data_IF_013702813311
#
_entry.id   IF_013702813311
#
_cell.length_a   1.000
_cell.length_b   1.000
_cell.length_c   1.000
_cell.angle_alpha   90.00
_cell.angle_beta   90.00
_cell.angle_gamma   90.00
#
_symmetry.space_group_name_H-M   'P 1'
#
loop_
_entity.id
_entity.type
_entity.pdbx_description
1 polymer ?
#
# COMPACT_ATOMS: atom_id res chain seq x y z
N UNK A 1 -4.59 -26.35 -17.04
CA UNK A 1 -5.95 -25.41 -18.03
C UNK A 1 -6.46 -24.25 -17.06
N UNK A 2 -5.09 -23.35 -17.53
CA UNK A 2 -5.03 -21.60 -17.16
C UNK A 2 -6.22 -20.65 -16.94
N UNK A 3 -6.18 -20.68 -15.74
CA UNK A 3 -7.26 -19.36 -14.92
C UNK A 3 -7.16 -18.46 -15.75
N UNK A 4 -6.61 -18.02 -16.96
CA UNK A 4 -6.08 -16.79 -17.88
C UNK A 4 -7.42 -16.80 -19.05
N UNK A 5 -8.16 -18.03 -19.00
CA UNK A 5 -9.15 -17.77 -20.18
C UNK A 5 -10.60 -17.67 -19.62
N UNK A 6 -10.53 -17.92 -18.46
CA UNK A 6 -12.33 -17.72 -17.52
C UNK A 6 -12.55 -16.00 -17.40
N UNK A 7 -11.80 -15.44 -16.63
CA UNK A 7 -11.94 -14.02 -15.97
C UNK A 7 -11.62 -12.89 -17.48
N UNK A 8 -10.89 -13.49 -18.31
CA UNK A 8 -11.11 -12.10 -19.53
C UNK A 8 -11.78 -12.20 -20.56
N UNK A 9 -12.74 -13.54 -20.22
CA UNK A 9 -13.83 -13.27 -21.43
C UNK A 9 -15.02 -12.85 -20.78
N UNK A 10 -15.09 -13.39 -19.33
CA UNK A 10 -16.10 -12.66 -18.75
C UNK A 10 -16.12 -11.02 -18.61
N UNK A 11 -15.17 -10.54 -18.50
CA UNK A 11 -15.37 -9.10 -18.07
C UNK A 11 -15.17 -8.13 -19.94
N UNK A 12 -14.83 -8.60 -21.00
CA UNK A 12 -14.66 -8.47 -22.31
C UNK A 12 -16.42 -8.52 -22.47
N UNK A 13 -17.08 -8.92 -21.87
CA UNK A 13 -18.52 -8.37 -21.68
C UNK A 13 -19.41 -7.43 -21.46
N UNK A 14 -18.51 -6.58 -20.76
CA UNK A 14 -19.20 -5.39 -20.30
C UNK A 14 -18.70 -3.83 -21.29
N UNK A 15 -18.85 -3.92 -22.67
CA UNK A 15 -18.35 -3.17 -24.03
C UNK A 15 -17.27 -2.56 -23.74
N UNK A 16 -15.87 -2.26 -22.43
CA UNK A 16 -15.31 -1.25 -22.27
C UNK A 16 -13.70 -1.88 -22.62
N UNK A 17 -13.26 -1.71 -23.61
CA UNK A 17 -11.98 -2.17 -24.27
C UNK A 17 -10.95 -1.77 -23.26
N UNK A 18 -10.01 -2.56 -22.29
CA UNK A 18 -9.27 -2.14 -21.59
C UNK A 18 -8.17 -1.83 -22.41
N UNK A 19 -7.43 -1.26 -22.71
CA UNK A 19 -5.92 -1.64 -23.71
C UNK A 19 -5.09 -2.03 -22.97
N UNK A 20 -4.66 -2.86 -21.84
CA UNK A 20 -4.08 -3.96 -20.83
C UNK A 20 -3.05 -4.21 -21.98
N UNK A 21 -1.71 -3.47 -22.10
CA UNK A 21 -0.84 -3.90 -22.44
C UNK A 21 -0.10 -5.19 -22.09
N UNK A 22 0.13 -5.96 -22.11
CA UNK A 22 0.74 -7.24 -21.29
C UNK A 22 2.36 -6.46 -20.68
N UNK A 23 2.48 -6.55 -19.91
CA UNK A 23 3.86 -6.13 -18.64
C UNK A 23 4.67 -7.28 -18.79
N UNK A 24 6.09 -6.64 -19.12
CA UNK A 24 7.32 -7.80 -19.20
C UNK A 24 7.10 -7.75 -17.80
N UNK A 25 7.66 -9.13 -17.25
CA UNK A 25 7.98 -9.15 -15.54
C UNK A 25 9.47 -8.40 -15.34
N UNK A 26 10.16 -7.91 -16.00
CA UNK A 26 11.43 -7.14 -15.89
C UNK A 26 10.48 -5.32 -15.28
N UNK A 27 9.40 -4.86 -16.22
CA UNK A 27 9.14 -3.84 -15.35
C UNK A 27 8.09 -4.36 -14.55
N UNK A 28 7.65 -5.06 -13.77
CA UNK A 28 6.46 -5.24 -13.02
C UNK A 28 7.53 -5.65 -11.91
N UNK A 29 9.46 -6.22 -11.81
CA UNK A 29 10.04 -6.30 -10.98
C UNK A 29 10.48 -4.70 -10.50
N UNK A 30 10.37 -3.95 -11.98
CA UNK A 30 11.16 -2.52 -11.42
C UNK A 30 10.13 -1.28 -10.98
N UNK A 31 8.45 -1.79 -11.18
CA UNK A 31 7.52 -1.13 -10.54
C UNK A 31 7.52 -1.56 -8.87
N UNK A 32 7.95 -2.84 -8.75
CA UNK A 32 7.47 -3.29 -7.11
C UNK A 32 9.01 -2.81 -6.64
N UNK A 33 10.38 -2.23 -7.05
CA UNK A 33 11.59 -1.70 -6.87
C UNK A 33 10.84 -0.39 -6.45
N UNK A 34 10.04 0.65 -6.77
CA UNK A 34 9.73 2.13 -6.99
C UNK A 34 8.59 1.47 -6.25
N UNK A 35 8.25 0.84 -5.48
CA UNK A 35 6.91 0.94 -4.69
C UNK A 35 7.28 0.82 -2.96
N UNK A 36 8.00 -0.22 -3.07
CA UNK A 36 8.97 -0.75 -1.96
C UNK A 36 10.24 0.63 -1.92
N UNK A 37 10.74 1.99 -2.33
CA UNK A 37 11.63 2.49 -2.42
C UNK A 37 10.49 4.17 -1.99
N UNK A 38 9.13 4.12 -1.88
CA UNK A 38 8.59 4.65 -1.42
C UNK A 38 8.04 4.71 0.08
N UNK A 39 8.31 3.04 0.43
CA UNK A 39 8.03 2.84 2.33
C UNK A 39 9.65 3.39 3.12
N UNK A 40 9.63 4.30 3.84
CA UNK A 40 10.51 4.87 4.92
C UNK A 40 11.31 3.25 5.72
N UNK A 41 12.01 3.27 5.49
CA UNK A 41 12.98 2.52 6.19
C UNK A 41 12.92 2.64 8.18
N UNK A 42 12.26 1.67 8.57
CA UNK A 42 12.08 1.89 10.35
C UNK A 42 13.35 1.04 11.30
N UNK A 43 14.10 1.99 11.57
CA UNK A 43 15.95 1.29 12.14
C UNK A 43 15.20 0.42 13.31
N UNK A 44 16.04 -0.15 13.61
CA UNK A 44 15.75 -0.72 15.06
C UNK A 44 15.67 -0.04 15.76
N UNK A 45 15.27 -0.55 17.53
CA UNK A 45 14.95 0.33 18.95
C UNK A 45 16.82 0.95 18.78
N UNK A 46 17.72 0.22 18.93
CA UNK A 46 19.21 0.64 19.16
C UNK A 46 19.94 1.56 18.50
N UNK A 47 19.59 1.37 17.26
CA UNK A 47 19.60 2.48 16.20
C UNK A 47 18.38 3.44 15.93
N UNK A 48 17.68 3.81 16.83
CA UNK A 48 16.62 4.70 16.27
C UNK A 48 16.81 5.55 15.65
N UNK A 49 16.31 6.01 14.75
CA UNK A 49 16.28 7.45 14.03
C UNK A 49 14.75 7.61 13.35
N UNK A 50 14.18 8.76 13.82
CA UNK A 50 12.96 8.92 13.65
C UNK A 50 13.21 9.51 11.69
N UNK A 51 12.44 8.77 10.82
CA UNK A 51 12.63 9.09 9.47
C UNK A 51 11.25 10.05 9.09
N UNK A 52 11.65 10.81 8.35
CA UNK A 52 10.28 11.39 7.63
C UNK A 52 9.36 10.82 7.09
N UNK A 53 8.32 10.30 7.28
CA UNK A 53 7.37 9.54 6.28
C UNK A 53 7.20 10.02 4.65
N UNK A 54 7.56 11.12 4.87
CA UNK A 54 7.96 11.21 3.28
C UNK A 54 9.51 11.36 2.37
N UNK A 55 10.24 10.39 2.97
CA UNK A 55 10.97 10.26 2.36
C UNK A 55 11.51 9.44 1.16
N UNK A 56 10.56 8.75 1.11
CA UNK A 56 10.36 7.50 -0.39
C UNK A 56 9.29 8.33 -1.63
N UNK A 57 9.41 9.45 -0.66
CA UNK A 57 8.13 10.68 -2.01
C UNK A 57 8.63 11.88 -2.19
N UNK A 58 10.23 11.90 -2.04
CA UNK A 58 11.25 13.08 -2.19
C UNK A 58 10.99 13.80 -3.24
N UNK A 59 11.39 13.03 -4.27
CA UNK A 59 11.28 13.27 -6.07
C UNK A 59 9.45 13.73 -6.38
N UNK A 60 8.59 13.90 -5.44
CA UNK A 60 7.41 14.50 -5.87
C UNK A 60 6.80 16.00 -5.15
N UNK A 61 6.06 16.66 -5.73
CA UNK A 61 5.70 18.03 -5.17
C UNK A 61 5.17 17.78 -4.01
N UNK A 62 5.32 18.20 -2.62
CA UNK A 62 4.26 17.66 -1.25
C UNK A 62 2.75 17.73 -1.57
N UNK A 63 2.16 18.55 -2.52
CA UNK A 63 0.69 17.89 -2.81
C UNK A 63 0.67 16.35 -3.45
N UNK A 64 1.46 15.88 -4.21
CA UNK A 64 1.27 14.43 -5.37
C UNK A 64 1.70 13.49 -4.00
N UNK A 65 2.68 14.11 -3.02
CA UNK A 65 3.00 13.47 -1.54
C UNK A 65 2.03 12.84 -1.41
N UNK A 66 0.99 13.98 -0.65
CA UNK A 66 0.08 13.95 0.26
C UNK A 66 -1.20 13.29 -0.56
N UNK A 67 -1.55 13.74 -1.27
CA UNK A 67 -2.93 12.97 -2.56
C UNK A 67 -2.19 11.26 -2.62
N UNK A 68 -1.17 10.75 -2.96
CA UNK A 68 -0.46 9.25 -2.83
C UNK A 68 -0.96 8.68 -1.15
N UNK A 69 -0.27 9.19 -0.69
CA UNK A 69 -0.14 8.86 0.37
C UNK A 69 -1.51 8.88 1.14
N UNK A 70 -2.42 9.66 0.98
CA UNK A 70 -4.16 10.08 0.92
C UNK A 70 -4.90 8.43 0.47
N UNK A 71 -4.81 7.94 -0.71
CA UNK A 71 -4.96 7.26 -2.06
C UNK A 71 -4.57 5.43 -1.50
N UNK A 72 -3.40 5.53 -1.03
CA UNK A 72 -2.39 4.13 -0.57
C UNK A 72 -2.91 3.77 1.33
N UNK A 73 -2.73 4.77 2.14
CA UNK A 73 -2.89 4.86 3.32
C UNK A 73 -4.18 5.06 3.96
N UNK A 74 -5.27 5.61 3.47
CA UNK A 74 -6.74 5.95 3.99
C UNK A 74 -6.88 7.04 4.93
N UNK A 75 -5.68 8.13 4.90
CA UNK A 75 -5.37 9.26 6.16
C UNK A 75 -3.96 9.72 5.54
N UNK A 76 -4.65 10.80 6.02
CA UNK A 76 -3.46 11.97 5.84
C UNK A 76 -2.34 12.39 6.44
N UNK A 77 -1.18 12.71 6.41
CA UNK A 77 -0.39 13.61 7.47
C UNK A 77 -0.80 14.65 7.48
N UNK A 78 -1.86 15.62 6.91
CA UNK A 78 -2.44 16.99 7.04
C UNK A 78 -3.61 16.92 7.43
N UNK A 79 -4.31 17.99 8.28
CA UNK A 79 -5.45 17.82 8.97
C UNK A 79 -6.38 17.67 7.37
N UNK A 80 -7.55 17.61 8.16
CA UNK A 80 -8.64 17.91 6.90
C UNK A 80 -9.08 19.05 6.74
N UNK A 81 -10.02 18.61 5.57
CA UNK A 81 -10.28 20.54 5.52
C UNK A 81 -11.28 20.93 6.71
N UNK A 82 -12.05 20.25 6.72
CA UNK A 82 -13.29 20.15 7.87
C UNK A 82 -11.86 21.22 9.32
N UNK A 83 -11.04 20.47 9.40
CA UNK A 83 -10.13 21.15 10.84
C UNK A 83 -9.44 22.50 10.10
N UNK A 84 -9.00 22.82 8.90
CA UNK A 84 -8.84 23.76 8.61
C UNK A 84 -10.04 24.97 8.67
N UNK A 85 -11.82 24.53 8.21
CA UNK A 85 -12.31 25.78 8.11
C UNK A 85 -12.79 25.77 9.68
N UNK A 86 -12.55 24.75 10.50
CA UNK A 86 -13.15 24.82 11.98
C UNK A 86 -11.96 25.97 12.64
N UNK A 87 -10.77 25.41 12.66
CA UNK A 87 -9.43 26.37 13.07
C UNK A 87 -9.93 28.05 12.17
N UNK A 88 -10.70 28.62 11.13
CA UNK A 88 -10.41 29.57 10.30
C UNK A 88 -11.74 29.59 11.13
N UNK A 89 -12.85 29.82 11.06
CA UNK A 89 -14.40 30.15 11.95
C UNK A 89 -13.70 30.34 13.57
N UNK A 90 -12.78 29.55 14.10
CA UNK A 90 -12.74 30.07 15.14
C UNK A 90 -11.31 31.28 15.38
N UNK A 91 -11.15 31.97 14.57
CA UNK A 91 -10.27 32.68 14.34
C UNK A 91 -8.36 31.88 14.94
N UNK A 92 -8.49 30.82 15.34
CA UNK A 92 -7.11 30.71 15.05
C UNK A 92 -6.15 30.60 13.66
N UNK A 93 -7.02 29.94 12.12
CA UNK A 93 -6.35 30.02 11.47
C UNK A 93 -6.62 32.07 10.66
N UNK A 94 -6.00 32.50 10.34
CA UNK A 94 -6.03 33.82 9.49
C UNK A 94 -6.27 34.03 8.29
N UNK A 95 -6.30 35.52 7.70
CA UNK A 95 -5.97 35.35 6.00
C UNK A 95 -4.66 35.65 6.24
N UNK A 96 -4.02 36.43 7.52
CA UNK A 96 -2.45 37.04 7.38
C UNK A 96 -1.87 35.43 7.36
N UNK A 97 -2.24 33.95 7.72
CA UNK A 97 -1.41 33.07 7.80
C UNK A 97 -1.60 32.49 6.34
N UNK A 98 -2.53 32.45 5.69
CA UNK A 98 -3.04 31.93 4.65
C UNK A 98 -2.03 32.64 3.80
N UNK A 99 -1.75 34.24 3.71
CA UNK A 99 -1.13 35.36 2.91
C UNK A 99 -0.08 34.87 2.97
N UNK A 100 0.77 34.36 3.91
CA UNK A 100 2.13 34.08 4.49
C UNK A 100 2.48 32.45 4.07
N UNK A 101 1.55 31.53 4.18
CA UNK A 101 2.00 30.35 3.62
C UNK A 101 1.93 30.50 1.98
N UNK A 102 1.25 31.76 1.44
CA UNK A 102 1.49 31.69 -0.01
C UNK A 102 2.29 32.29 -0.22
N UNK A 103 2.96 32.89 0.41
CA UNK A 103 4.18 33.77 -0.18
C UNK A 103 5.31 33.21 -0.11
N UNK A 104 5.46 31.67 0.51
CA UNK A 104 6.32 30.69 1.24
C UNK A 104 6.47 29.39 -0.43
N UNK A 105 5.39 29.55 -0.67
CA UNK A 105 5.10 28.61 -2.23
C UNK A 105 5.24 29.63 -3.62
N UNK A 106 6.08 28.46 -4.26
CA UNK A 106 6.46 28.86 -5.45
C UNK A 106 5.40 29.59 -6.40
N UNK A 107 5.73 29.87 -7.59
CA UNK A 107 4.85 30.72 -8.74
C UNK A 107 3.74 29.59 -9.31
N UNK A 108 3.52 28.58 -8.48
CA UNK A 108 2.76 27.66 -9.53
C UNK A 108 1.03 27.42 -8.57
N UNK A 109 0.87 27.92 -7.62
CA UNK A 109 0.04 28.45 -6.98
C UNK A 109 -0.87 29.38 -7.47
N UNK A 110 -1.98 29.51 -8.46
CA UNK A 110 -3.00 30.12 -8.73
C UNK A 110 -4.07 30.89 -8.26
N UNK A 111 -4.28 30.40 -7.01
CA UNK A 111 -5.62 31.01 -6.28
C UNK A 111 -4.08 31.90 -5.12
N UNK A 112 -5.79 32.82 -4.79
CA UNK A 112 -5.46 34.03 -4.43
C UNK A 112 -6.10 33.38 -2.85
N UNK A 113 -5.86 34.18 -1.92
CA UNK A 113 -6.95 34.27 -0.54
C UNK A 113 -8.26 33.84 -0.52
N UNK A 114 -8.94 35.08 -0.91
CA UNK A 114 -10.52 34.63 -0.87
C UNK A 114 -10.91 33.18 -1.60
N UNK A 115 -9.93 32.47 -2.76
CA UNK A 115 -10.31 31.03 -3.00
C UNK A 115 -10.06 30.70 -2.17
N UNK A 116 -9.23 30.77 -1.52
CA UNK A 116 -8.98 29.56 -0.68
C UNK A 116 -9.94 29.14 0.86
N UNK A 117 -10.11 30.90 1.01
CA UNK A 117 -11.23 30.59 2.28
C UNK A 117 -12.48 30.09 1.91
N UNK A 118 -13.28 30.19 0.29
CA UNK A 118 -14.09 30.19 -0.34
C UNK A 118 -13.69 28.56 -0.67
N UNK A 119 -12.61 27.89 -0.75
CA UNK A 119 -12.81 26.27 -0.87
C UNK A 119 -12.82 25.91 0.60
N UNK A 120 -12.25 26.30 1.78
CA UNK A 120 -12.73 26.28 3.01
C UNK A 120 -14.18 26.21 3.16
N UNK A 121 -14.71 26.61 2.57
CA UNK A 121 -16.22 27.03 2.87
C UNK A 121 -17.03 25.93 1.90
N UNK A 122 -16.69 25.60 0.71
CA UNK A 122 -17.16 24.72 0.00
C UNK A 122 -17.63 23.36 0.91
N UNK A 123 -18.50 22.35 0.20
CA UNK A 123 -19.07 21.05 0.97
C UNK A 123 -17.65 19.88 0.29
N UNK A 124 -17.30 19.70 1.46
CA UNK A 124 -16.30 18.74 1.43
C UNK A 124 -16.11 17.62 -0.19
N UNK A 125 -15.49 17.71 -0.71
CA UNK A 125 -15.18 16.63 -2.04
C UNK A 125 -15.20 15.27 -1.36
N UNK A 126 -15.55 14.34 -2.00
CA UNK A 126 -15.67 12.90 -1.10
C UNK A 126 -14.10 12.68 -0.92
N UNK A 127 -14.13 11.95 0.88
CA UNK A 127 -13.23 11.71 0.96
C UNK A 127 -12.50 10.61 0.05
N UNK A 128 -11.25 11.16 -0.22
CA UNK A 128 -10.30 10.12 -1.13
C UNK A 128 -10.65 8.88 -1.10
N UNK A 129 -10.93 7.93 -1.26
CA UNK A 129 -11.27 6.54 -0.98
C UNK A 129 -10.33 5.69 -1.02
N UNK A 130 -9.40 5.18 0.18
CA UNK A 130 -8.85 4.46 0.37
C UNK A 130 -8.70 3.67 -1.11
N UNK A 131 -7.91 3.40 -2.02
CA UNK A 131 -7.80 2.41 -3.14
C UNK A 131 -7.98 1.25 -2.29
N UNK A 132 -9.21 0.27 -3.28
CA UNK A 132 -9.43 -0.95 -2.34
C UNK A 132 -8.62 -2.20 -3.19
N UNK A 133 -8.13 -3.22 -1.57
CA UNK A 133 -7.26 -4.18 -2.20
C UNK A 133 -8.23 -5.27 -2.47
N UNK A 134 -7.40 -6.80 -3.13
CA UNK A 134 -8.09 -7.86 -3.55
C UNK A 134 -9.16 -8.55 -2.25
N UNK A 135 -7.92 -7.87 -1.52
CA UNK A 135 -8.77 -8.17 0.49
C UNK A 135 -10.32 -7.84 0.65
N UNK A 136 -9.74 -6.13 0.43
CA UNK A 136 -10.75 -5.42 0.81
C UNK A 136 -11.98 -5.53 0.09
N UNK A 137 -11.81 -5.92 -1.14
CA UNK A 137 -13.07 -6.21 -2.36
C UNK A 137 -13.70 -7.43 -1.95
N UNK A 138 -13.02 -8.78 -1.39
CA UNK A 138 -13.69 -10.27 -1.01
C UNK A 138 -14.13 -9.84 0.19
N UNK A 139 -13.44 -8.98 0.43
CA UNK A 139 -14.19 -8.79 2.02
C UNK A 139 -15.66 -8.39 2.11
N UNK A 140 -16.00 -7.41 0.88
CA UNK A 140 -17.25 -6.48 1.01
C UNK A 140 -18.30 -8.11 -0.13
N UNK A 141 -17.56 -8.98 -0.47
CA UNK A 141 -18.44 -9.81 -1.66
C UNK A 141 -18.78 -10.48 -0.61
N UNK A 142 -17.85 -11.27 0.40
CA UNK A 142 -18.16 -12.47 1.55
C UNK A 142 -18.67 -12.51 2.45
N UNK A 143 -18.87 -11.46 3.07
CA UNK A 143 -19.13 -11.28 4.54
C UNK A 143 -18.06 -11.77 5.59
N UNK A 144 -16.92 -11.91 4.95
CA UNK A 144 -15.95 -12.20 5.87
C UNK A 144 -14.91 -11.13 5.96
N UNK A 145 -14.18 -10.90 7.34
CA UNK A 145 -13.16 -9.65 6.95
C UNK A 145 -12.06 -10.63 6.47
N UNK A 146 -11.66 -10.54 5.41
CA UNK A 146 -10.77 -11.30 4.76
C UNK A 146 -9.26 -10.49 5.19
N UNK A 147 -9.42 -9.57 4.61
CA UNK A 147 -8.58 -8.24 4.86
C UNK A 147 -8.02 -8.04 6.31
N UNK A 148 -9.04 -8.41 7.04
CA UNK A 148 -8.13 -8.70 8.76
C UNK A 148 -7.51 -9.94 8.75
N UNK A 149 -7.74 -11.28 8.17
CA UNK A 149 -7.52 -12.36 8.49
C UNK A 149 -5.53 -12.29 7.68
N UNK A 150 -5.81 -11.67 6.63
CA UNK A 150 -4.30 -12.12 5.73
C UNK A 150 -3.46 -10.82 6.59
N UNK A 151 -3.50 -9.59 6.93
CA UNK A 151 -2.66 -9.07 7.65
C UNK A 151 -2.10 -9.57 8.91
N UNK A 152 -3.26 -9.96 9.80
CA UNK A 152 -3.05 -10.85 10.72
C UNK A 152 -2.09 -12.08 10.77
N UNK A 153 -2.09 -12.78 9.48
CA UNK A 153 -1.34 -13.80 9.33
C UNK A 153 0.00 -12.99 9.15
N UNK A 154 0.31 -12.23 8.05
CA UNK A 154 1.27 -11.75 7.90
C UNK A 154 1.90 -10.98 8.55
N UNK A 155 1.34 -10.25 9.77
CA UNK A 155 1.61 -9.90 10.72
C UNK A 155 2.47 -10.51 11.60
N UNK A 156 2.07 -12.12 11.93
CA UNK A 156 2.60 -13.22 12.80
C UNK A 156 3.73 -13.63 11.93
N UNK A 157 3.69 -14.07 10.84
CA UNK A 157 5.19 -14.60 10.17
C UNK A 157 5.49 -13.29 10.33
N UNK A 158 5.44 -12.08 9.96
CA UNK A 158 6.65 -10.95 9.87
C UNK A 158 6.84 -10.70 11.35
N UNK A 159 6.71 -11.05 12.48
CA UNK A 159 6.94 -11.13 14.03
C UNK A 159 8.04 -12.24 14.04
N UNK A 160 7.56 -13.49 13.60
CA UNK A 160 8.92 -14.80 14.01
C UNK A 160 9.85 -14.30 12.97
N UNK A 161 9.59 -14.12 11.44
CA UNK A 161 10.84 -13.80 11.23
C UNK A 161 11.67 -12.89 11.49
N UNK A 162 11.30 -11.59 11.35
CA UNK A 162 12.11 -10.31 11.55
C UNK A 162 12.62 -10.87 13.21
N UNK A 163 12.24 -12.23 14.12
CA UNK A 163 13.01 -11.70 15.23
C UNK A 163 14.03 -12.22 15.72
N UNK A 164 15.03 -11.36 16.08
CA UNK A 164 16.17 -11.01 16.43
C UNK A 164 16.96 -12.26 17.74
N UNK A 165 16.10 -12.96 18.14
CA UNK A 165 16.08 -14.27 19.72
C UNK A 165 15.57 -13.80 20.47
N UNK A 166 14.36 -12.77 20.53
CA UNK A 166 13.52 -12.68 21.61
C UNK A 166 12.84 -13.58 22.09
N UNK A 167 12.45 -14.56 20.65
CA UNK A 167 12.16 -15.78 21.39
C UNK A 167 12.94 -17.05 21.24
N UNK A 168 12.59 -17.80 22.53
CA UNK A 168 13.10 -18.92 22.76
C UNK A 168 13.25 -20.05 21.87
N UNK A 169 11.97 -20.06 21.08
CA UNK A 169 11.72 -21.26 19.97
C UNK A 169 11.95 -20.93 19.03
N UNK A 170 12.75 -20.62 17.75
CA UNK A 170 13.42 -20.44 16.70
C UNK A 170 12.81 -20.92 15.51
N UNK A 171 12.24 -19.90 14.38
CA UNK A 171 11.87 -20.53 13.82
C UNK A 171 12.12 -21.63 12.55
N UNK A 172 11.38 -22.49 12.16
CA UNK A 172 12.10 -23.88 11.79
C UNK A 172 12.88 -23.05 10.27
N UNK A 173 12.13 -21.84 9.20
CA UNK A 173 11.95 -21.71 8.43
C UNK A 173 13.47 -20.31 8.13
N UNK A 174 14.06 -20.17 9.17
CA UNK A 174 14.64 -18.61 9.39
C UNK A 174 15.49 -18.14 8.50
N UNK A 175 16.21 -19.56 7.86
CA UNK A 175 17.45 -20.02 7.25
C UNK A 175 16.73 -19.80 5.23
N UNK A 176 15.46 -20.05 5.82
CA UNK A 176 14.81 -19.63 4.18
C UNK A 176 14.87 -17.68 3.66
N UNK A 177 15.19 -17.91 2.44
CA UNK A 177 14.61 -15.92 2.08
C UNK A 177 13.01 -15.99 2.29
N UNK A 178 12.88 -14.64 2.62
CA UNK A 178 11.78 -14.43 3.40
C UNK A 178 10.61 -15.18 2.25
N UNK A 179 10.33 -15.00 0.97
CA UNK A 179 9.09 -15.43 0.19
C UNK A 179 8.84 -16.80 0.61
N UNK A 180 9.79 -17.67 0.50
CA UNK A 180 10.44 -19.38 0.60
C UNK A 180 9.62 -19.97 2.08
N UNK A 181 10.13 -18.81 3.18
CA UNK A 181 10.13 -18.99 4.83
C UNK A 181 8.27 -18.72 4.67
N UNK A 182 7.83 -17.80 3.57
CA UNK A 182 6.43 -17.33 4.10
C UNK A 182 5.51 -18.43 3.36
N UNK A 183 6.11 -19.17 2.18
CA UNK A 183 5.53 -20.10 1.92
C UNK A 183 5.40 -21.14 2.62
N UNK A 184 6.03 -21.60 3.36
CA UNK A 184 6.23 -22.69 4.18
C UNK A 184 5.16 -22.82 5.25
N UNK A 185 5.17 -21.63 5.78
CA UNK A 185 4.05 -21.08 6.86
C UNK A 185 3.11 -21.15 6.61
N UNK A 186 2.54 -20.48 5.17
CA UNK A 186 1.06 -20.80 4.41
C UNK A 186 0.79 -22.01 4.00
N UNK A 187 1.64 -22.99 3.79
CA UNK A 187 1.53 -24.24 3.45
C UNK A 187 1.24 -25.25 4.76
N UNK A 188 1.23 -24.69 6.05
CA UNK A 188 1.80 -25.66 7.01
C UNK A 188 0.32 -25.19 7.51
N UNK A 189 0.21 -23.71 7.49
CA UNK A 189 -0.56 -23.19 8.52
C UNK A 189 -2.49 -23.59 7.80
N UNK A 190 -3.23 -24.04 8.83
CA UNK A 190 -4.49 -24.50 8.44
C UNK A 190 -5.91 -23.31 8.90
N UNK A 191 -5.30 -22.27 9.47
CA UNK A 191 -6.60 -21.62 9.68
C UNK A 191 -7.36 -21.04 8.60
N UNK A 192 -6.67 -20.95 7.50
CA UNK A 192 -7.46 -20.31 6.43
C UNK A 192 -8.48 -21.05 5.95
N UNK A 193 -7.80 -22.57 6.07
CA UNK A 193 -9.10 -23.52 5.61
C UNK A 193 -10.20 -23.81 6.90
N UNK A 194 -9.96 -23.72 8.01
CA UNK A 194 -11.03 -23.20 8.76
C UNK A 194 -11.91 -22.29 8.94
N UNK A 195 -11.36 -21.28 8.28
CA UNK A 195 -12.49 -20.11 8.06
C UNK A 195 -13.07 -19.90 6.60
N UNK A 196 -13.11 -21.00 5.84
CA UNK A 196 -13.74 -20.97 4.86
C UNK A 196 -12.57 -20.92 3.48
N UNK A 197 -11.63 -20.99 3.70
CA UNK A 197 -10.22 -20.42 2.30
C UNK A 197 -10.08 -21.62 2.00
N UNK A 198 -10.99 -22.95 1.82
CA UNK A 198 -10.50 -24.20 1.58
C UNK A 198 -9.53 -24.40 0.19
N UNK A 199 -9.39 -23.65 -0.59
CA UNK A 199 -8.26 -23.69 -1.72
C UNK A 199 -7.12 -22.78 -1.40
N UNK A 200 -6.96 -22.25 0.04
CA UNK A 200 -5.84 -21.59 -0.42
C UNK A 200 -3.98 -22.40 -0.16
N UNK A 201 -4.43 -23.42 0.21
CA UNK A 201 -3.46 -24.28 -0.02
C UNK A 201 -2.54 -24.76 -1.02
N UNK A 202 -3.24 -25.07 -2.28
CA UNK A 202 -3.38 -25.31 -3.36
C UNK A 202 -3.04 -24.02 -3.91
N UNK A 203 -3.39 -23.72 -3.84
CA UNK A 203 -3.30 -21.81 -4.56
C UNK A 203 -2.07 -21.43 -4.09
N UNK A 204 -1.73 -21.88 -2.83
CA UNK A 204 0.27 -20.90 -2.28
C UNK A 204 1.00 -22.35 -3.11
N UNK A 205 0.94 -23.61 -3.21
CA UNK A 205 1.63 -24.71 -3.50
C UNK A 205 1.95 -24.09 -5.47
N UNK A 206 0.69 -23.67 -5.78
CA UNK A 206 1.06 -23.64 -7.19
C UNK A 206 1.47 -22.55 -7.95
N UNK A 207 1.73 -21.42 -6.89
CA UNK A 207 2.59 -20.17 -7.68
C UNK A 207 4.38 -20.51 -7.76
N UNK A 208 4.95 -19.93 -8.12
CA UNK A 208 6.70 -20.12 -8.13
C UNK A 208 7.02 -20.14 -7.10
N UNK A 209 8.15 -21.07 -7.02
CA UNK A 209 9.25 -20.83 -5.43
C UNK A 209 9.71 -19.48 -5.40
N UNK A 210 9.98 -18.98 -6.62
CA UNK A 210 11.03 -17.84 -6.64
C UNK A 210 9.92 -16.70 -6.14
N UNK A 211 10.65 -15.61 -5.75
CA UNK A 211 9.50 -13.93 -5.25
C UNK A 211 9.43 -13.41 -6.80
N UNK A 212 10.57 -13.10 -7.35
CA UNK A 212 10.46 -12.39 -8.54
C UNK A 212 9.43 -12.67 -9.96
N UNK A 213 9.60 -14.79 -9.96
CA UNK A 213 8.71 -15.31 -10.83
C UNK A 213 7.24 -14.91 -10.13
N UNK A 214 6.99 -15.56 -9.08
CA UNK A 214 5.60 -14.96 -8.41
C UNK A 214 5.28 -13.74 -8.42
N UNK A 215 5.75 -12.46 -8.18
CA UNK A 215 5.46 -11.95 -8.42
C UNK A 215 5.02 -10.56 -10.02
N UNK A 216 5.73 -11.15 -11.09
CA UNK A 216 5.28 -11.38 -12.43
C UNK A 216 4.45 -11.89 -12.46
N UNK A 217 3.91 -12.89 -12.15
CA UNK A 217 2.70 -13.77 -12.14
C UNK A 217 1.51 -13.13 -11.39
N UNK A 218 1.60 -13.07 -10.49
CA UNK A 218 0.61 -11.51 -9.66
C UNK A 218 0.47 -10.87 -10.17
N UNK A 219 1.40 -9.95 -10.82
CA UNK A 219 1.53 -8.53 -11.23
C UNK A 219 0.46 -8.65 -12.56
N UNK A 220 0.80 -9.52 -13.64
CA UNK A 220 -0.11 -9.70 -14.65
C UNK A 220 -1.07 -10.28 -14.63
N UNK A 221 -1.97 -10.84 -13.55
CA UNK A 221 -3.35 -11.18 -13.18
C UNK A 221 -4.11 -9.89 -12.75
N UNK A 222 -3.06 -8.87 -12.31
CA UNK A 222 -3.79 -7.37 -11.80
C UNK A 222 -4.17 -6.56 -12.98
N UNK A 223 -3.57 -6.81 -14.09
CA UNK A 223 -4.13 -6.31 -15.50
C UNK A 223 -4.18 -4.60 -15.12
N UNK A 224 -2.93 -4.33 -14.09
CA UNK A 224 -2.74 -2.29 -13.92
C UNK A 224 -1.81 -1.90 -15.01
N UNK A 225 -1.84 -1.21 -15.49
CA UNK A 225 -0.60 -0.18 -16.14
C UNK A 225 0.18 -0.11 -15.11
N UNK A 226 1.50 0.68 -15.63
CA UNK A 226 2.97 1.08 -14.52
C UNK A 226 2.66 1.64 -13.19
N UNK A 227 1.65 2.37 -13.67
CA UNK A 227 1.59 3.47 -12.46
C UNK A 227 0.84 3.12 -11.55
N UNK A 228 -0.76 2.18 -12.06
CA UNK A 228 -1.95 1.80 -11.47
C UNK A 228 -1.12 0.67 -10.32
N UNK A 229 0.05 0.19 -10.90
CA UNK A 229 0.31 -1.37 -10.15
C UNK A 229 1.69 -0.75 -9.22
N UNK A 230 2.69 0.55 -9.56
CA UNK A 230 3.30 1.37 -8.49
C UNK A 230 2.26 1.52 -7.09
N UNK A 231 1.16 2.46 -7.08
CA UNK A 231 0.28 3.10 -6.73
C UNK A 231 -0.38 1.34 -5.61
N UNK A 232 -0.57 0.30 -6.64
CA UNK A 232 -0.96 -0.65 -5.71
C UNK A 232 -0.11 -1.64 -5.12
N UNK A 233 0.80 -1.71 -5.38
CA UNK A 233 2.00 -2.47 -4.87
C UNK A 233 2.85 -1.50 -3.05
N UNK A 234 2.66 -0.20 -3.18
CA UNK A 234 2.56 0.73 -1.94
C UNK A 234 1.62 0.60 -1.15
N UNK A 235 0.07 0.57 -1.75
CA UNK A 235 -0.78 0.08 -0.89
C UNK A 235 -0.91 -1.55 -0.14
N UNK A 236 -0.63 -2.18 -1.33
CA UNK A 236 -0.24 -3.28 -0.14
C UNK A 236 0.60 -3.04 0.78
N UNK A 237 2.07 -2.64 0.95
CA UNK A 237 3.11 -2.47 1.58
C UNK A 237 2.44 -1.56 2.84
N UNK A 238 1.25 -0.47 2.21
CA UNK A 238 0.98 0.24 3.61
C UNK A 238 -0.02 -0.74 4.65
N UNK A 239 -0.37 -1.60 3.97
CA UNK A 239 -1.28 -3.16 5.03
C UNK A 239 -0.62 -3.01 6.05
N UNK A 240 0.88 -3.27 6.36
CA UNK A 240 1.29 -3.71 7.33
C UNK A 240 2.51 -2.65 7.24
N UNK A 241 2.69 -1.39 7.66
CA UNK A 241 3.52 -0.27 7.32
C UNK A 241 5.01 -0.57 8.14
N UNK A 242 4.81 -0.68 9.80
CA UNK A 242 5.97 -1.17 10.51
C UNK A 242 6.89 -2.77 9.79
N UNK A 243 6.33 -3.60 9.32
CA UNK A 243 6.76 -4.47 8.62
C UNK A 243 7.18 -4.17 7.64
N UNK A 244 6.89 -3.37 6.47
CA UNK A 244 7.27 -3.25 5.50
C UNK A 244 8.69 -2.35 5.54
N UNK A 245 8.52 -1.04 6.49
CA UNK A 245 9.25 -0.44 7.42
C UNK A 245 10.69 -1.54 7.99
N UNK A 246 10.49 -2.54 8.49
CA UNK A 246 11.58 -3.37 8.83
C UNK A 246 12.88 -3.69 7.61
N UNK A 247 11.60 -4.35 6.87
CA UNK A 247 12.15 -4.99 5.25
C UNK A 247 12.96 -4.07 4.86
N UNK A 248 12.37 -2.62 4.45
CA UNK A 248 13.23 -1.57 3.84
C UNK A 248 14.38 -1.03 4.51
N UNK A 249 14.27 -1.37 5.93
CA UNK A 249 15.71 -0.90 6.89
C UNK A 249 16.75 -1.84 6.34
N UNK A 250 16.58 -3.50 6.25
CA UNK A 250 17.41 -4.57 5.84
C UNK A 250 17.94 -4.81 4.14
N UNK A 251 17.31 -3.62 3.14
CA UNK A 251 17.39 -2.74 1.74
C UNK A 251 18.78 -2.04 2.06
N UNK A 252 18.21 -1.05 2.89
CA UNK A 252 18.79 0.18 3.38
C UNK A 252 20.80 -0.21 3.62
N UNK A 253 21.12 -0.86 4.41
CA UNK A 253 22.19 -1.46 5.32
C UNK A 253 22.92 -1.74 3.65
#
# INVERSE_FOLDING_TARGET
MTYRGACVREMNGSGVDYDIAEMSPAVIERVAERAIRRIAPLFPLHRFVAVNPYLGLSDCSFEQAVIRLQLVGGGGLVWAREEFQRAYQEGRLTEEDIERALARRGKECPETVQSLVQALSTAASPSSARIPTLADALSELQSNDWARFYRERLGRFAAGYFDEGQSLWQAPYRRLPLFQAWRCVMMADRTGWVLGAKGLHTAVESLPEDADACLATLGEWLQLDEQGLELYFHRLLLETPGWAGVARFHLWE
#
